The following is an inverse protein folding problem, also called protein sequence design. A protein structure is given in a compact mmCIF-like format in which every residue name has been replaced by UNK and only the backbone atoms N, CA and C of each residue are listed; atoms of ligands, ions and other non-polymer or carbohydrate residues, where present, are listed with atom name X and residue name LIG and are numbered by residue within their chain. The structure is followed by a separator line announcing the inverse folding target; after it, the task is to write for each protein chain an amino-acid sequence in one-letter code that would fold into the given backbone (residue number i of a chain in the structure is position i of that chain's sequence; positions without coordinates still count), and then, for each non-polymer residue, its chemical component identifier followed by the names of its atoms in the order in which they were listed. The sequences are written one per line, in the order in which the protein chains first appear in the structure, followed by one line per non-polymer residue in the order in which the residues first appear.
data_IF_469827691880
#
_entry.id   IF_469827691880
#
_cell.length_a   1.000
_cell.length_b   1.000
_cell.length_c   1.000
_cell.angle_alpha   90.00
_cell.angle_beta   90.00
_cell.angle_gamma   90.00
#
_symmetry.space_group_name_H-M   'P 1'
#
loop_
_entity.id
_entity.type
_entity.pdbx_description
1 polymer ?
#
# COMPACT_ATOMS: atom_id res chain seq x y z
N UNK A 1 46.03 -21.80 60.76
CA UNK A 1 45.43 -20.45 60.11
C UNK A 1 44.91 -20.79 58.52
N UNK A 2 43.83 -20.80 58.35
CA UNK A 2 42.78 -21.02 56.94
C UNK A 2 43.75 -19.34 56.19
N UNK A 3 42.82 -19.60 54.94
CA UNK A 3 42.41 -20.65 53.65
C UNK A 3 42.71 -20.61 52.21
N UNK A 4 41.65 -21.39 51.54
CA UNK A 4 41.31 -21.52 50.27
C UNK A 4 41.76 -21.10 49.01
N UNK A 5 42.30 -21.42 47.78
CA UNK A 5 41.82 -21.51 46.58
C UNK A 5 41.75 -22.88 46.09
N UNK A 6 40.56 -22.80 45.30
CA UNK A 6 39.51 -22.71 44.39
C UNK A 6 39.95 -22.72 43.29
N UNK A 7 39.61 -24.02 42.56
CA UNK A 7 40.26 -24.09 40.56
C UNK A 7 39.04 -24.61 40.24
N UNK A 8 38.38 -23.66 39.35
CA UNK A 8 36.95 -24.00 38.50
C UNK A 8 37.09 -23.68 36.84
N UNK A 9 37.18 -24.21 35.42
CA UNK A 9 36.72 -23.91 34.56
C UNK A 9 37.88 -23.07 33.84
N UNK A 10 37.67 -23.14 32.45
CA UNK A 10 36.64 -23.16 31.38
C UNK A 10 37.36 -23.82 30.19
N UNK A 11 36.52 -24.74 29.39
CA UNK A 11 36.86 -25.25 27.94
C UNK A 11 36.01 -24.00 27.26
N UNK A 12 36.63 -23.24 26.47
CA UNK A 12 36.19 -22.51 25.58
C UNK A 12 36.07 -22.48 24.35
N UNK A 13 35.13 -23.28 23.98
CA UNK A 13 34.38 -24.07 22.63
C UNK A 13 34.22 -22.30 21.48
N UNK A 14 34.84 -22.31 20.68
CA UNK A 14 35.37 -21.46 19.47
C UNK A 14 33.45 -21.76 18.75
N UNK A 15 32.90 -20.90 18.77
CA UNK A 15 31.51 -21.51 18.19
C UNK A 15 31.47 -19.85 17.04
N UNK A 16 31.71 -20.01 15.75
CA UNK A 16 31.65 -19.57 14.94
C UNK A 16 30.73 -18.92 14.84
N UNK A 17 29.99 -17.71 15.27
CA UNK A 17 28.84 -16.62 14.67
C UNK A 17 29.04 -15.97 13.54
N UNK A 18 29.06 -16.56 12.39
CA UNK A 18 29.07 -16.15 11.55
C UNK A 18 27.63 -16.04 11.08
N UNK A 19 27.23 -14.71 11.60
CA UNK A 19 25.41 -14.04 11.24
C UNK A 19 25.92 -13.58 10.00
N UNK A 20 25.38 -13.73 8.66
CA UNK A 20 25.37 -13.52 7.27
C UNK A 20 24.27 -11.91 7.79
N UNK A 21 25.20 -11.21 7.69
CA UNK A 21 24.60 -10.04 7.14
C UNK A 21 24.04 -9.75 5.91
N UNK A 22 23.34 -10.42 5.48
CA UNK A 22 21.87 -10.33 4.67
C UNK A 22 21.36 -8.96 4.73
N UNK A 23 21.12 -8.48 3.86
CA UNK A 23 20.69 -6.58 3.53
C UNK A 23 19.25 -7.52 3.50
N UNK A 24 18.48 -6.88 5.13
CA UNK A 24 17.18 -6.98 4.91
C UNK A 24 16.48 -5.80 3.87
N UNK A 25 16.33 -6.73 3.00
CA UNK A 25 14.92 -6.58 1.69
C UNK A 25 13.97 -5.79 2.77
N UNK A 26 13.54 -4.30 2.43
CA UNK A 26 12.41 -4.18 2.95
C UNK A 26 11.47 -4.22 1.85
N UNK A 27 11.15 -5.87 1.95
CA UNK A 27 10.11 -6.29 1.53
C UNK A 27 8.55 -5.72 1.63
N UNK A 28 7.73 -5.85 1.31
CA UNK A 28 6.71 -4.90 2.02
C UNK A 28 6.31 -5.82 2.68
N UNK A 29 6.23 -5.67 4.08
CA UNK A 29 5.66 -6.70 5.48
C UNK A 29 4.53 -7.45 5.41
N UNK A 30 3.97 -8.57 5.19
CA UNK A 30 2.68 -8.70 5.29
C UNK A 30 1.76 -7.61 6.55
N UNK A 31 0.74 -6.89 5.55
CA UNK A 31 -0.15 -6.17 6.06
C UNK A 31 0.37 -4.69 5.60
N UNK A 32 0.68 -4.36 4.35
CA UNK A 32 0.66 -3.34 3.91
C UNK A 32 -0.62 -3.07 3.72
N UNK A 33 -1.56 -1.67 3.46
CA UNK A 33 -2.54 -1.10 3.45
C UNK A 33 -2.94 -0.81 1.93
N UNK A 34 -3.85 -1.53 1.64
CA UNK A 34 -4.55 -1.74 -0.08
C UNK A 34 -5.33 -0.45 0.09
N UNK A 35 -5.71 0.14 -0.68
CA UNK A 35 -6.95 1.16 -0.79
C UNK A 35 -7.94 0.24 -1.79
N UNK A 36 -9.39 -0.17 -1.43
CA UNK A 36 -10.05 -0.55 -2.20
C UNK A 36 -11.09 1.15 -2.68
N UNK A 37 -11.21 1.07 -3.88
CA UNK A 37 -11.84 2.60 -4.43
C UNK A 37 -13.19 2.17 -5.42
N UNK A 38 -14.66 2.90 -4.84
CA UNK A 38 -15.32 2.84 -5.70
C UNK A 38 -15.66 3.73 -6.08
N UNK A 39 -15.37 3.25 -7.87
CA UNK A 39 -15.99 4.70 -8.87
C UNK A 39 -17.17 4.85 -9.07
N UNK A 40 -18.12 4.15 -9.06
CA UNK A 40 -19.80 3.82 -9.45
C UNK A 40 -19.21 3.12 -10.28
N UNK A 41 -20.71 3.15 -11.37
CA UNK A 41 -20.93 2.13 -12.46
C UNK A 41 -20.08 0.87 -11.82
N UNK A 42 -20.41 0.57 -11.23
CA UNK A 42 -19.47 -0.94 -10.70
C UNK A 42 -18.70 -1.19 -11.31
N UNK A 43 -17.64 0.20 -11.28
CA UNK A 43 -16.00 0.41 -11.34
C UNK A 43 -15.40 0.10 -9.66
N UNK A 44 -14.24 -0.30 -9.46
CA UNK A 44 -13.53 -0.86 -8.53
C UNK A 44 -12.11 -0.68 -8.47
N UNK A 45 -11.53 0.29 -7.92
CA UNK A 45 -9.92 0.30 -7.84
C UNK A 45 -9.39 -0.33 -6.72
N UNK A 46 -8.02 -1.32 -6.88
CA UNK A 46 -7.51 -1.74 -6.20
C UNK A 46 -5.82 -1.19 -6.03
N UNK A 47 -5.34 -0.21 -5.08
CA UNK A 47 -4.19 0.61 -4.70
C UNK A 47 -3.21 -0.16 -3.95
N UNK A 48 -2.25 -0.40 -4.52
CA UNK A 48 -1.22 -1.19 -3.52
C UNK A 48 -0.01 0.02 -3.08
N UNK A 49 0.69 -0.41 -1.62
CA UNK A 49 1.69 0.61 -1.28
C UNK A 49 2.77 1.00 -2.03
N UNK A 50 2.91 -0.11 -2.88
CA UNK A 50 4.06 0.27 -3.90
C UNK A 50 2.98 0.58 -5.25
N UNK A 51 2.32 1.83 -4.92
CA UNK A 51 1.78 2.79 -6.02
C UNK A 51 1.27 1.56 -7.36
N UNK A 52 0.81 0.31 -7.38
CA UNK A 52 0.37 -0.31 -8.34
C UNK A 52 -0.79 -0.13 -8.06
N UNK A 53 -1.94 -0.06 -9.10
CA UNK A 53 -3.49 0.29 -9.67
C UNK A 53 -4.08 -0.73 -10.37
N UNK A 54 -4.88 -1.15 -9.72
CA UNK A 54 -5.54 -1.80 -10.86
C UNK A 54 -7.07 -1.61 -10.81
N UNK A 55 -7.46 -1.64 -11.96
CA UNK A 55 -9.07 -1.14 -12.32
C UNK A 55 -9.97 -2.32 -12.60
N UNK A 56 -11.04 -2.52 -12.20
CA UNK A 56 -11.94 -3.21 -12.16
C UNK A 56 -13.38 -2.92 -12.74
N UNK A 57 -13.99 -3.07 -13.86
CA UNK A 57 -14.65 -2.55 -14.45
C UNK A 57 -16.03 -3.24 -15.80
N UNK A 58 -17.24 -2.95 -15.85
CA UNK A 58 -17.88 -3.69 -16.33
C UNK A 58 -17.76 -3.79 -17.68
N UNK A 59 -17.79 -2.57 -18.05
CA UNK A 59 -16.99 -2.56 -19.73
C UNK A 59 -15.59 -1.24 -19.61
N UNK A 60 -15.10 -1.78 -21.32
CA UNK A 60 -14.09 -1.00 -21.27
C UNK A 60 -14.79 0.84 -21.20
N UNK A 61 -16.16 0.81 -21.50
CA UNK A 61 -16.46 2.20 -21.69
C UNK A 61 -16.88 3.13 -19.96
N UNK A 62 -17.20 1.87 -19.22
CA UNK A 62 -17.55 2.29 -17.44
C UNK A 62 -16.32 2.76 -17.43
N UNK A 63 -14.83 1.99 -17.53
CA UNK A 63 -13.49 2.54 -16.86
C UNK A 63 -13.39 3.90 -17.45
N UNK A 64 -13.55 4.06 -19.06
CA UNK A 64 -12.76 4.97 -19.44
C UNK A 64 -13.83 6.79 -19.30
N UNK A 65 -15.07 6.33 -18.44
CA UNK A 65 -15.48 7.52 -17.44
C UNK A 65 -14.97 8.21 -16.70
N UNK A 66 -14.21 7.17 -16.03
CA UNK A 66 -13.62 7.55 -14.78
C UNK A 66 -12.58 8.28 -14.86
N UNK A 67 -12.02 9.09 -14.09
CA UNK A 67 -10.77 9.87 -14.05
C UNK A 67 -10.57 9.52 -13.05
N UNK A 68 -9.79 8.66 -13.11
CA UNK A 68 -7.93 8.28 -12.38
C UNK A 68 -7.31 9.53 -12.26
N UNK A 69 -6.49 9.90 -10.79
CA UNK A 69 -5.57 10.80 -11.15
C UNK A 69 -4.52 9.99 -11.48
N UNK A 70 -4.22 9.35 -12.24
CA UNK A 70 -3.41 8.20 -12.83
C UNK A 70 -3.85 7.39 -13.97
N UNK A 71 -2.82 7.16 -14.68
CA UNK A 71 -3.66 5.88 -15.60
C UNK A 71 -3.56 4.82 -15.00
N UNK A 72 -4.22 3.30 -14.72
CA UNK A 72 -4.09 2.44 -14.17
C UNK A 72 -2.91 1.22 -15.09
N UNK A 73 -2.31 0.99 -14.16
CA UNK A 73 -1.11 -0.53 -14.24
C UNK A 73 -1.77 -1.38 -15.04
N UNK A 74 -3.01 -1.88 -14.79
CA UNK A 74 -3.96 -2.75 -15.21
C UNK A 74 -5.24 -2.56 -15.61
N UNK A 75 -5.71 -2.63 -16.39
CA UNK A 75 -7.56 -2.89 -16.45
C UNK A 75 -8.16 -3.74 -16.78
N UNK A 76 -9.07 -4.41 -15.91
CA UNK A 76 -9.68 -6.04 -15.92
C UNK A 76 -11.31 -5.13 -16.65
N UNK A 77 -11.31 -5.56 -18.08
CA UNK A 77 -13.11 -5.58 -18.11
C UNK A 77 -13.94 -7.13 -18.10
N UNK A 78 -14.41 -6.86 -16.67
CA UNK A 78 -15.41 -7.76 -16.37
C UNK A 78 -16.50 -8.71 -17.17
N UNK A 79 -16.63 -8.03 -18.30
CA UNK A 79 -17.40 -8.50 -19.46
C UNK A 79 -16.54 -9.49 -20.06
N UNK A 80 -15.42 -9.41 -20.32
CA UNK A 80 -14.56 -10.47 -20.87
C UNK A 80 -14.29 -11.73 -20.60
N UNK A 81 -14.63 -12.89 -21.09
CA UNK A 81 -14.87 -14.32 -21.32
C UNK A 81 -13.32 -14.97 -21.05
N UNK A 82 -12.03 -13.85 -20.65
CA UNK A 82 -10.55 -14.29 -20.52
C UNK A 82 -10.32 -14.52 -19.41
N UNK A 83 -9.76 -16.02 -19.41
CA UNK A 83 -9.07 -16.13 -18.00
C UNK A 83 -8.11 -15.60 -17.77
N UNK A 84 -7.76 -15.21 -16.60
CA UNK A 84 -6.62 -14.68 -16.13
C UNK A 84 -6.15 -14.96 -15.00
N UNK A 85 -4.91 -15.35 -14.63
CA UNK A 85 -3.72 -15.53 -13.67
C UNK A 85 -2.32 -15.07 -13.92
N UNK A 86 -2.48 -13.92 -13.63
CA UNK A 86 -0.80 -13.35 -14.50
C UNK A 86 -0.95 -12.40 -12.40
N UNK A 87 0.70 -11.72 -12.73
CA UNK A 87 1.01 -10.88 -12.06
C UNK A 87 0.87 -9.70 -12.65
N UNK A 88 1.04 -8.82 -11.62
CA UNK A 88 1.60 -7.15 -11.68
C UNK A 88 2.63 -6.76 -10.94
N UNK A 89 3.82 -6.71 -11.33
CA UNK A 89 4.75 -6.32 -10.61
C UNK A 89 5.67 -5.18 -11.33
N UNK A 90 6.42 -4.77 -10.53
CA UNK A 90 8.19 -3.82 -11.28
C UNK A 90 9.70 -4.48 -10.26
N UNK A 91 10.65 -4.91 -10.90
CA UNK A 91 11.62 -5.06 -10.35
C UNK A 91 12.04 -4.07 -10.09
N UNK A 92 13.01 -3.60 -8.80
CA UNK A 92 13.70 -2.39 -8.10
C UNK A 92 14.56 -1.79 -9.25
N UNK A 93 14.72 -0.68 -9.88
CA UNK A 93 15.36 -0.48 -10.97
C UNK A 93 14.53 -0.06 -12.14
N UNK A 94 13.80 -1.18 -12.21
CA UNK A 94 12.95 -1.37 -13.71
C UNK A 94 12.51 0.58 -14.05
N UNK A 95 11.95 0.40 -15.18
CA UNK A 95 11.28 1.41 -15.66
C UNK A 95 9.68 0.89 -15.68
N UNK A 96 9.42 0.15 -15.86
CA UNK A 96 8.07 -0.26 -16.53
C UNK A 96 7.60 -1.48 -15.78
N UNK A 97 6.83 -1.07 -15.54
CA UNK A 97 5.44 -2.78 -14.34
C UNK A 97 5.31 -3.82 -15.70
N UNK A 98 5.06 -4.44 -15.28
CA UNK A 98 5.30 -5.79 -16.11
C UNK A 98 3.71 -7.02 -15.80
N UNK A 99 3.23 -6.99 -17.36
CA UNK A 99 2.08 -8.21 -16.70
C UNK A 99 2.24 -9.61 -16.97
N UNK A 100 2.50 -10.42 -16.70
CA UNK A 100 3.04 -11.69 -17.10
C UNK A 100 1.95 -12.90 -16.26
N UNK A 101 1.35 -13.81 -17.37
CA UNK A 101 1.20 -15.22 -16.89
C UNK A 101 2.01 -15.71 -15.82
N UNK A 102 1.00 -16.30 -14.51
CA UNK A 102 1.68 -17.16 -13.42
C UNK A 102 2.54 -18.20 -13.87
N UNK A 103 1.86 -18.96 -14.78
CA UNK A 103 2.51 -19.92 -15.61
C UNK A 103 4.05 -20.40 -16.06
N UNK A 104 4.49 -18.62 -16.23
CA UNK A 104 6.02 -18.16 -16.99
C UNK A 104 7.12 -18.28 -16.08
N UNK A 105 6.63 -18.46 -14.71
CA UNK A 105 7.65 -18.91 -13.84
C UNK A 105 8.25 -17.46 -13.57
N UNK A 106 7.86 -16.60 -12.45
CA UNK A 106 8.57 -16.09 -11.08
C UNK A 106 7.35 -14.83 -10.12
N UNK A 107 7.20 -15.29 -9.22
CA UNK A 107 6.82 -13.96 -8.52
C UNK A 107 7.41 -14.15 -7.04
N UNK A 108 9.04 -12.80 -7.67
CA UNK A 108 9.74 -13.27 -5.91
C UNK A 108 9.43 -12.15 -4.54
N UNK A 109 8.84 -11.21 -5.49
CA UNK A 109 8.87 -10.00 -4.62
C UNK A 109 7.63 -9.93 -3.89
N UNK A 110 7.00 -9.47 -2.35
CA UNK A 110 5.66 -9.68 -1.53
C UNK A 110 5.33 -8.66 -2.35
N UNK A 111 5.62 -7.60 -3.06
CA UNK A 111 4.42 -6.00 -3.57
C UNK A 111 4.32 -7.16 -4.78
N UNK A 112 4.07 -7.52 -5.05
CA UNK A 112 3.50 -8.73 -6.53
C UNK A 112 1.93 -8.60 -6.44
N UNK A 113 0.87 -8.02 -7.32
CA UNK A 113 -0.49 -7.88 -7.55
C UNK A 113 -0.56 -9.40 -8.37
N UNK A 114 -1.21 -10.34 -7.77
CA UNK A 114 -1.93 -11.25 -8.78
C UNK A 114 -3.20 -10.88 -8.66
N UNK A 115 -3.56 -11.32 -9.61
CA UNK A 115 -4.79 -11.35 -10.23
C UNK A 115 -5.70 -12.61 -10.71
N UNK A 116 -6.11 -13.24 -9.93
CA UNK A 116 -6.64 -14.66 -10.93
C UNK A 116 -8.30 -14.64 -11.07
N UNK A 117 -8.70 -14.89 -12.40
CA UNK A 117 -10.95 -15.04 -13.27
C UNK A 117 -10.81 -16.63 -12.23
N UNK A 118 -11.79 -16.54 -11.51
CA UNK A 118 -12.47 -17.66 -11.07
C UNK A 118 -13.53 -18.21 -12.61
N UNK A 119 -13.66 -19.47 -13.11
CA UNK A 119 -14.23 -19.31 -14.24
C UNK A 119 -15.28 -20.65 -14.10
N UNK A 120 -16.25 -20.72 -15.02
CA UNK A 120 -16.93 -21.74 -14.91
C UNK A 120 -17.68 -21.81 -16.31
N UNK A 121 -17.83 -22.95 -17.07
CA UNK A 121 -18.46 -22.76 -18.24
C UNK A 121 -18.22 -22.02 -19.52
N UNK A 122 -17.03 -21.44 -19.20
CA UNK A 122 -16.44 -19.98 -20.45
C UNK A 122 -17.18 -18.95 -19.46
N UNK A 123 -17.63 -18.97 -18.51
CA UNK A 123 -18.00 -17.23 -17.31
C UNK A 123 -17.34 -17.40 -16.46
N UNK A 124 -17.36 -15.61 -16.56
CA UNK A 124 -16.19 -15.47 -15.16
C UNK A 124 -17.25 -15.23 -14.31
N UNK A 125 -16.73 -15.66 -12.93
CA UNK A 125 -17.81 -15.74 -11.70
C UNK A 125 -17.33 -14.69 -11.11
N UNK A 126 -16.07 -14.35 -10.57
CA UNK A 126 -14.90 -13.34 -9.70
C UNK A 126 -13.87 -13.43 -10.17
N UNK A 127 -13.22 -12.11 -9.77
CA UNK A 127 -11.88 -12.24 -9.61
C UNK A 127 -11.24 -12.46 -8.05
N UNK A 128 -10.07 -12.85 -8.09
CA UNK A 128 -9.59 -12.65 -6.41
C UNK A 128 -7.96 -11.94 -7.37
N UNK A 129 -7.81 -10.91 -5.99
CA UNK A 129 -6.64 -10.19 -5.93
C UNK A 129 -6.17 -10.34 -4.85
N UNK A 130 -4.91 -10.75 -4.73
CA UNK A 130 -3.70 -11.12 -3.77
C UNK A 130 -2.80 -10.43 -4.08
N UNK A 131 -2.05 -9.64 -2.50
CA UNK A 131 -1.00 -8.72 -2.72
C UNK A 131 -0.31 -8.64 -1.07
N UNK A 132 0.29 -8.33 -0.76
CA UNK A 132 0.82 -8.30 0.67
C UNK A 132 -0.07 -9.14 1.88
N UNK A 133 -0.27 -9.77 1.66
CA UNK A 133 -1.16 -11.24 2.01
C UNK A 133 -2.62 -10.89 2.73
N UNK A 134 -3.04 -9.67 1.49
CA UNK A 134 -4.03 -9.41 1.33
C UNK A 134 -5.05 -10.51 0.59
N UNK A 135 -6.32 -10.77 0.48
CA UNK A 135 -6.65 -11.53 -0.31
C UNK A 135 -8.73 -10.62 -0.62
N UNK A 136 -8.50 -10.34 -1.69
CA UNK A 136 -9.55 -9.52 -2.17
C UNK A 136 -10.54 -10.19 -3.34
N UNK A 137 -11.69 -10.25 -3.09
CA UNK A 137 -12.61 -10.68 -3.97
C UNK A 137 -13.53 -10.14 -4.81
N UNK A 138 -13.68 -9.92 -5.94
CA UNK A 138 -14.37 -9.11 -6.45
C UNK A 138 -15.39 -9.78 -7.46
N UNK A 139 -16.74 -9.77 -6.58
CA UNK A 139 -18.11 -10.49 -7.39
C UNK A 139 -18.82 -9.75 -8.12
N UNK A 140 -19.22 -10.42 -9.67
CA UNK A 140 -20.09 -9.31 -10.62
C UNK A 140 -21.83 -10.30 -9.97
N UNK A 141 -22.36 -9.42 -9.49
CA UNK A 141 -23.69 -10.07 -8.94
C UNK A 141 -24.73 -10.29 -10.18
N UNK A 142 -24.22 -11.20 -11.07
CA UNK A 142 -25.27 -11.61 -12.13
C UNK A 142 -24.61 -13.20 -12.42
N UNK A 143 -24.16 -13.70 -11.30
CA UNK A 143 -23.70 -15.15 -11.64
C UNK A 143 -25.08 -15.57 -10.67
N UNK A 144 -26.06 -16.41 -10.49
CA UNK A 144 -26.48 -17.69 -9.78
C UNK A 144 -25.87 -18.19 -9.66
N UNK A 145 -25.09 -18.98 -9.53
CA UNK A 145 -24.45 -19.96 -9.76
C UNK A 145 -23.02 -19.58 -8.58
N UNK A 146 -23.48 -20.32 -7.09
CA UNK A 146 -22.15 -20.10 -6.35
C UNK A 146 -20.80 -20.52 -6.25
N UNK A 147 -19.96 -19.97 -5.81
CA UNK A 147 -19.06 -20.74 -6.16
C UNK A 147 -18.68 -22.09 -4.82
N UNK A 148 -17.69 -23.07 -5.25
CA UNK A 148 -17.36 -24.14 -4.99
C UNK A 148 -16.78 -24.52 -4.29
N UNK A 149 -16.20 -25.17 -3.56
CA UNK A 149 -14.89 -25.53 -2.35
C UNK A 149 -13.70 -25.60 -2.88
N UNK A 150 -13.60 -26.16 -4.31
CA UNK A 150 -12.42 -25.91 -4.69
C UNK A 150 -12.16 -24.65 -5.89
N UNK A 151 -13.20 -24.06 -5.93
CA UNK A 151 -12.91 -22.23 -6.50
C UNK A 151 -12.51 -21.24 -5.47
N UNK A 152 -12.88 -21.93 -4.36
CA UNK A 152 -12.72 -21.12 -3.30
C UNK A 152 -10.62 -20.88 -2.77
N UNK A 153 -10.27 -19.78 -2.16
CA UNK A 153 -8.99 -19.87 -2.13
C UNK A 153 -8.99 -20.63 -0.50
N UNK A 154 -7.71 -20.88 -0.33
CA UNK A 154 -7.76 -22.06 0.96
C UNK A 154 -7.18 -21.02 2.59
N UNK A 155 -7.11 -19.94 1.74
CA UNK A 155 -6.68 -19.11 3.59
C UNK A 155 -8.11 -18.34 2.88
N UNK A 156 -8.34 -17.56 4.50
CA UNK A 156 -9.63 -16.73 5.00
C UNK A 156 -9.89 -15.37 3.37
N UNK A 157 -10.66 -14.89 3.49
CA UNK A 157 -10.96 -13.36 2.12
C UNK A 157 -10.79 -12.41 3.52
N UNK A 158 -10.06 -11.66 3.16
CA UNK A 158 -10.35 -10.05 3.91
C UNK A 158 -11.28 -9.30 3.53
N UNK A 159 -11.71 -8.83 1.80
CA UNK A 159 -12.61 -8.36 1.39
C UNK A 159 -13.66 -9.09 0.50
N UNK A 160 -14.78 -8.74 0.02
CA UNK A 160 -15.24 -9.67 -0.84
C UNK A 160 -16.07 -8.17 -1.15
N UNK A 161 -15.97 -7.75 -2.42
CA UNK A 161 -16.62 -6.76 -3.13
C UNK A 161 -18.14 -7.30 -4.18
N UNK A 162 -18.98 -6.83 -3.54
CA UNK A 162 -20.70 -7.57 -4.43
C UNK A 162 -20.86 -6.11 -4.77
N UNK A 163 -20.89 -6.34 -6.36
CA UNK A 163 -21.66 -5.51 -7.01
C UNK A 163 -22.82 -5.98 -7.44
N UNK A 164 -23.96 -4.88 -7.00
CA UNK A 164 -25.46 -5.33 -7.08
C UNK A 164 -26.02 -4.40 -8.49
N UNK A 165 -26.08 -5.43 -9.78
CA UNK A 165 -26.36 -4.59 -11.11
C UNK A 165 -27.70 -4.53 -11.28
N UNK A 166 -28.01 -3.24 -10.52
CA UNK A 166 -29.48 -2.33 -11.07
C UNK A 166 -30.80 -3.55 -11.09
N UNK A 167 -30.84 -4.47 -10.62
CA UNK A 167 -31.65 -5.42 -11.07
C UNK A 167 -31.58 -6.12 -9.48
N UNK A 168 -32.90 -5.83 -8.63
CA UNK A 168 -32.51 -6.72 -7.09
C UNK A 168 -33.32 -7.60 -7.75
N UNK A 169 -32.73 -8.62 -8.20
CA UNK A 169 -32.70 -10.31 -8.37
C UNK A 169 -33.16 -10.93 -7.55
N UNK A 170 -34.39 -11.57 -7.58
CA UNK A 170 -34.75 -12.45 -5.95
C UNK A 170 -33.68 -13.44 -5.71
N UNK A 171 -32.64 -12.92 -5.76
CA UNK A 171 -31.37 -14.03 -5.38
C UNK A 171 -30.34 -13.19 -4.41
N UNK A 172 -30.38 -12.38 -3.35
CA UNK A 172 -29.59 -12.01 -2.38
C UNK A 172 -29.41 -13.41 -1.65
N UNK A 173 -30.14 -14.18 -1.98
CA UNK A 173 -29.98 -15.29 -1.63
C UNK A 173 -28.50 -16.14 -1.75
N UNK A 174 -27.82 -16.28 -3.05
CA UNK A 174 -26.95 -16.80 -3.56
C UNK A 174 -25.48 -15.90 -3.05
N UNK A 175 -25.77 -14.49 -3.14
CA UNK A 175 -24.61 -14.00 -2.25
C UNK A 175 -24.75 -14.16 -0.69
N UNK A 176 -25.72 -14.14 -0.26
CA UNK A 176 -25.62 -14.41 1.19
C UNK A 176 -24.89 -15.64 1.17
N UNK A 177 -25.40 -16.19 0.33
CA UNK A 177 -24.57 -18.13 0.75
C UNK A 177 -23.06 -17.81 0.05
N UNK A 178 -22.76 -17.20 -0.72
CA UNK A 178 -21.49 -16.66 -0.72
C UNK A 178 -20.26 -16.17 0.11
N UNK A 179 -21.28 -15.41 0.89
CA UNK A 179 -20.57 -14.80 2.34
C UNK A 179 -20.53 -15.52 3.10
N UNK A 180 -21.45 -16.30 3.01
CA UNK A 180 -21.46 -17.46 4.69
C UNK A 180 -20.55 -18.30 4.47
N UNK A 181 -19.86 -19.27 2.96
CA UNK A 181 -19.32 -19.88 2.39
C UNK A 181 -17.77 -19.49 2.92
N UNK A 182 -17.48 -18.38 2.43
CA UNK A 182 -16.05 -17.28 2.20
C UNK A 182 -15.71 -17.00 3.26
N UNK A 183 -16.89 -16.53 4.30
CA UNK A 183 -16.53 -15.97 5.23
C UNK A 183 -15.30 -14.72 5.55
N UNK A 184 -15.89 -13.42 4.50
CA UNK A 184 -15.03 -12.36 4.51
C UNK A 184 -14.76 -11.42 5.50
N UNK A 185 -13.71 -10.80 5.92
CA UNK A 185 -13.31 -10.31 7.21
C UNK A 185 -14.08 -9.13 6.39
N UNK A 186 -14.48 -8.28 5.51
CA UNK A 186 -15.17 -7.14 5.41
C UNK A 186 -15.93 -7.79 3.78
N UNK A 187 -17.00 -7.27 4.34
CA UNK A 187 -18.14 -7.02 2.47
C UNK A 187 -18.46 -5.92 2.34
N UNK A 188 -17.29 -5.57 1.10
CA UNK A 188 -18.05 -3.96 0.27
C UNK A 188 -19.38 -4.11 -0.24
N UNK A 189 -20.52 -2.69 -0.34
CA UNK A 189 -21.28 -2.71 -0.64
C UNK A 189 -21.65 -1.25 -1.66
N UNK A 190 -22.30 -1.32 -2.54
CA UNK A 190 -22.62 -0.14 -2.62
C UNK A 190 -23.69 0.72 -2.36
N UNK A 191 -23.77 1.61 -2.39
CA UNK A 191 -24.67 2.33 -1.80
C UNK A 191 -26.23 2.44 -2.08
N UNK A 192 -27.31 1.66 -1.34
CA UNK A 192 -28.30 1.34 -1.82
C UNK A 192 -28.68 0.26 -2.30
N UNK A 193 -27.80 -0.97 -2.26
CA UNK A 193 -27.74 -2.42 -2.14
C UNK A 193 -29.17 -2.86 -1.90
N UNK A 194 -29.59 -3.70 -2.70
CA UNK A 194 -31.03 -4.75 -1.96
C UNK A 194 -30.30 -5.46 -1.03
N UNK A 195 -29.17 -5.95 -1.04
CA UNK A 195 -28.53 -6.65 -0.11
C UNK A 195 -28.34 -6.41 1.59
N UNK A 196 -28.84 -4.69 1.68
CA UNK A 196 -28.78 -3.97 2.75
C UNK A 196 -30.07 -4.10 3.41
N UNK A 197 -31.11 -4.48 3.00
CA UNK A 197 -32.28 -4.57 3.67
C UNK A 197 -32.90 -5.78 3.89
N UNK A 198 -31.83 -7.01 4.00
CA UNK A 198 -31.61 -8.26 4.37
C UNK A 198 -31.79 -8.72 5.69
N UNK A 199 -32.61 -9.01 6.78
CA UNK A 199 -32.61 -9.40 8.03
C UNK A 199 -31.05 -10.12 8.39
N UNK A 200 -30.11 -10.49 7.54
CA UNK A 200 -29.03 -11.53 7.98
C UNK A 200 -27.95 -10.38 7.68
N UNK A 201 -27.93 -9.22 7.09
CA UNK A 201 -26.48 -8.31 7.68
C UNK A 201 -26.38 -7.71 8.95
N UNK A 202 -25.28 -7.68 9.58
CA UNK A 202 -25.03 -7.42 10.72
C UNK A 202 -24.85 -5.98 10.74
N UNK A 203 -23.86 -5.49 11.49
CA UNK A 203 -23.62 -4.30 11.40
C UNK A 203 -23.58 -3.86 10.39
N UNK A 204 -23.60 -2.26 9.82
CA UNK A 204 -22.89 -1.95 9.18
C UNK A 204 -22.47 -0.39 8.68
N UNK A 205 -20.88 -0.79 8.67
CA UNK A 205 -20.49 1.09 8.62
C UNK A 205 -20.78 1.40 7.28
N UNK A 206 -21.20 3.05 7.60
CA UNK A 206 -21.37 3.57 6.40
C UNK A 206 -20.02 4.67 6.43
N UNK A 207 -19.25 4.76 5.39
CA UNK A 207 -18.28 5.51 5.19
C UNK A 207 -18.54 6.74 4.04
N UNK A 208 -18.13 7.70 4.92
CA UNK A 208 -18.67 8.77 3.86
C UNK A 208 -17.43 9.34 2.64
N UNK A 209 -16.46 8.30 2.25
CA UNK A 209 -15.74 8.22 1.27
C UNK A 209 -15.35 7.22 0.36
N UNK A 210 -15.41 7.36 -0.62
CA UNK A 210 -15.07 5.90 -1.77
C UNK A 210 -14.02 5.58 -1.61
N UNK A 211 -13.16 5.69 -0.66
CA UNK A 211 -11.88 4.69 -0.29
C UNK A 211 -12.15 3.83 0.64
N UNK A 212 -11.66 2.87 0.95
CA UNK A 212 -11.33 1.90 2.23
C UNK A 212 -10.02 0.98 2.44
N UNK A 213 -9.34 1.50 3.40
CA UNK A 213 -7.71 0.70 3.61
C UNK A 213 -8.16 -0.83 4.31
N UNK A 214 -7.97 -1.59 3.78
CA UNK A 214 -7.50 -3.10 4.38
C UNK A 214 -6.22 -3.48 4.41
N UNK A 215 -5.79 -4.59 5.52
CA UNK A 215 -4.35 -4.70 5.46
C UNK A 215 -4.74 -6.32 5.61
N UNK A 216 -3.82 -6.92 5.78
CA UNK A 216 -3.56 -8.54 6.16
C UNK A 216 -3.22 -8.20 7.58
N UNK A 217 -4.02 -9.07 8.60
CA UNK A 217 -3.82 -9.14 9.96
C UNK A 217 -3.36 -10.60 10.65
N UNK A 218 -2.44 -9.97 11.49
CA UNK A 218 -2.33 -11.43 12.24
C UNK A 218 -3.39 -12.04 12.77
N UNK A 219 -4.14 -12.77 12.73
CA UNK A 219 -4.94 -13.83 12.94
C UNK A 219 -5.37 -13.74 14.86
N UNK A 220 -5.93 -12.56 14.64
CA UNK A 220 -7.13 -12.90 16.09
C UNK A 220 -8.28 -13.86 15.77
N UNK A 221 -9.20 -14.61 16.99
CA UNK A 221 -9.97 -15.34 16.15
C UNK A 221 -11.28 -14.70 15.54
N UNK A 222 -11.41 -15.58 14.11
CA UNK A 222 -12.15 -14.78 13.49
C UNK A 222 -13.37 -13.90 13.17
N UNK A 223 -12.98 -12.29 13.26
CA UNK A 223 -13.69 -11.53 13.59
C UNK A 223 -15.20 -11.76 12.98
N UNK A 224 -16.19 -11.13 13.38
CA UNK A 224 -17.34 -11.62 12.48
C UNK A 224 -17.16 -10.73 11.49
N UNK A 225 -17.92 -10.84 10.26
CA UNK A 225 -18.40 -9.95 9.06
C UNK A 225 -18.61 -8.83 8.97
N UNK A 226 -17.72 -8.09 8.82
CA UNK A 226 -18.21 -6.35 8.76
C UNK A 226 -18.95 -6.19 7.58
N UNK A 227 -19.67 -5.26 7.38
CA UNK A 227 -20.35 -4.96 5.98
C UNK A 227 -20.00 -3.25 6.05
N UNK A 228 -19.46 -2.96 4.89
CA UNK A 228 -19.32 -1.85 4.57
C UNK A 228 -19.87 -1.10 3.38
N UNK A 229 -20.35 -0.10 3.50
CA UNK A 229 -21.09 0.83 2.10
C UNK A 229 -20.51 1.71 1.87
N UNK A 230 -19.75 2.04 0.99
CA UNK A 230 -18.73 2.81 0.21
C UNK A 230 -19.99 3.94 -0.88
N UNK A 231 -20.12 5.41 -0.87
CA UNK A 231 -20.56 5.86 -1.92
C UNK A 231 -19.66 5.81 -2.92
N UNK A 232 -19.90 6.18 -4.23
CA UNK A 232 -19.80 6.09 -5.64
C UNK A 232 -19.00 7.71 -5.85
N UNK A 233 -19.41 8.33 -5.14
CA UNK A 233 -18.76 9.72 -5.46
C UNK A 233 -17.64 9.73 -5.14
N UNK A 234 -16.07 9.89 -5.94
CA UNK A 234 -14.60 10.08 -5.72
C UNK A 234 -14.71 11.68 -4.48
N UNK A 235 -13.93 10.82 -3.63
CA UNK A 235 -13.63 12.26 -2.58
C UNK A 235 -12.58 12.91 -3.18
N UNK A 236 -13.54 14.58 -2.99
CA UNK A 236 -12.22 15.60 -3.39
C UNK A 236 -11.68 15.92 -2.21
N UNK A 237 -10.41 16.46 -2.13
CA UNK A 237 -9.95 17.02 -1.06
C UNK A 237 -10.21 18.54 -0.56
N UNK A 238 -11.22 19.31 0.49
CA UNK A 238 -11.27 20.50 0.90
C UNK A 238 -10.00 21.38 0.30
N UNK A 239 -10.57 22.58 -0.20
CA UNK A 239 -9.40 23.41 -1.05
C UNK A 239 -8.11 23.85 -0.42
N UNK A 240 -8.52 24.07 1.23
CA UNK A 240 -7.48 24.59 2.59
C UNK A 240 -6.30 23.61 2.11
N UNK A 241 -6.93 22.25 2.47
CA UNK A 241 -6.12 20.89 2.65
C UNK A 241 -4.98 20.72 1.52
N UNK A 242 -6.21 20.91 0.53
CA UNK A 242 -5.58 20.85 -1.07
C UNK A 242 -4.23 21.65 -1.32
N UNK A 243 -3.98 23.12 -0.75
CA UNK A 243 -3.19 24.46 -1.33
C UNK A 243 -1.93 23.29 -0.16
N UNK A 244 -2.36 22.99 0.41
CA UNK A 244 -1.22 22.69 1.76
C UNK A 244 -0.65 21.13 1.26
N UNK A 245 -1.16 20.16 0.74
CA UNK A 245 -0.58 18.82 -0.26
C UNK A 245 0.16 19.39 -1.61
N UNK A 246 -0.76 20.22 -2.49
CA UNK A 246 0.13 20.17 -3.13
C UNK A 246 1.60 21.29 -3.32
N UNK A 247 1.67 21.96 -2.06
CA UNK A 247 2.86 22.80 -1.93
C UNK A 247 3.75 21.41 -1.54
N UNK A 248 3.48 20.96 -0.54
CA UNK A 248 4.59 19.63 -0.07
C UNK A 248 5.03 18.60 -1.14
N UNK A 249 3.70 18.28 -2.34
CA UNK A 249 3.97 17.77 -3.59
C UNK A 249 5.02 18.27 -4.17
N UNK A 250 5.15 19.56 -4.80
CA UNK A 250 5.46 19.97 -5.36
C UNK A 250 7.49 20.13 -4.89
N UNK A 251 7.83 20.02 -3.83
CA UNK A 251 8.44 20.06 -3.20
C UNK A 251 9.28 18.28 -2.77
N UNK A 252 8.45 17.36 -2.63
CA UNK A 252 8.85 15.90 -2.97
C UNK A 252 9.28 15.84 -4.65
N UNK A 253 8.06 16.30 -5.32
CA UNK A 253 8.76 16.18 -7.02
C UNK A 253 10.00 16.96 -7.08
N UNK A 254 10.19 17.95 -6.56
CA UNK A 254 11.73 18.71 -6.88
C UNK A 254 13.07 17.73 -6.49
N UNK A 255 12.17 17.00 -5.31
CA UNK A 255 13.46 16.17 -4.36
C UNK A 255 13.73 14.82 -5.77
N UNK A 256 12.72 14.54 -6.19
CA UNK A 256 12.39 13.28 -7.20
C UNK A 256 13.56 13.91 -8.62
N UNK A 257 13.45 14.72 -8.84
CA UNK A 257 14.47 15.29 -9.93
C UNK A 257 15.75 15.17 -9.63
N UNK A 258 15.94 15.95 -8.74
CA UNK A 258 17.61 15.70 -7.91
C UNK A 258 17.92 14.68 -8.07
N UNK A 259 17.31 13.22 -6.98
CA UNK A 259 17.87 12.55 -6.44
C UNK A 259 17.36 10.95 -7.88
N UNK A 260 16.96 11.52 -8.86
CA UNK A 260 16.57 10.51 -9.54
C UNK A 260 17.75 10.49 -10.61
N UNK A 261 18.27 11.13 -10.48
CA UNK A 261 19.88 11.51 -11.94
C UNK A 261 20.79 10.87 -11.04
N UNK A 262 21.15 10.18 -10.10
CA UNK A 262 22.48 9.77 -9.19
C UNK A 262 22.32 8.30 -9.34
N UNK A 263 23.95 8.23 -9.58
CA UNK A 263 24.25 6.85 -10.04
C UNK A 263 23.76 5.94 -8.43
N UNK A 264 24.21 4.59 -8.17
CA UNK A 264 24.21 3.78 -7.07
C UNK A 264 25.79 4.30 -6.52
N UNK A 265 26.65 4.86 -7.20
CA UNK A 265 28.38 5.21 -6.58
C UNK A 265 27.60 6.41 -5.89
N UNK A 266 27.20 7.76 -6.36
CA UNK A 266 26.82 8.86 -6.01
C UNK A 266 26.11 8.86 -4.76
N UNK A 267 24.83 7.81 -4.59
CA UNK A 267 24.12 7.77 -3.56
C UNK A 267 24.40 6.92 -2.83
N UNK A 268 25.16 6.37 -2.43
CA UNK A 268 25.96 5.57 -1.55
C UNK A 268 27.53 6.90 -0.96
N UNK A 269 28.07 7.34 -1.78
CA UNK A 269 29.24 8.53 -1.17
C UNK A 269 28.51 8.68 0.04
N UNK A 270 30.23 8.78 0.70
CA UNK A 270 30.17 9.33 2.10
C UNK A 270 31.24 10.14 2.05
N UNK A 271 30.53 11.45 2.37
CA UNK A 271 31.39 12.58 2.18
C UNK A 271 32.63 12.63 3.50
N UNK A 272 33.94 13.18 3.00
CA UNK A 272 35.10 13.24 3.68
C UNK A 272 34.40 14.69 4.93
N UNK A 273 33.83 15.57 4.80
CA UNK A 273 33.07 16.17 5.66
C UNK A 273 32.01 15.94 7.08
N UNK A 274 32.36 14.49 6.64
CA UNK A 274 31.37 13.99 8.07
C UNK A 274 29.72 13.71 7.74
N UNK A 275 29.18 14.56 6.96
CA UNK A 275 27.86 15.00 6.43
C UNK A 275 27.03 13.33 5.89
N UNK A 276 25.49 13.70 6.16
CA UNK A 276 24.64 12.43 5.61
C UNK A 276 25.21 11.96 4.04
N UNK A 277 24.83 10.58 3.86
CA UNK A 277 24.99 10.21 2.31
C UNK A 277 24.23 10.88 1.28
N UNK A 278 24.03 11.19 0.11
CA UNK A 278 22.78 11.32 -0.42
C UNK A 278 21.44 10.37 0.07
N UNK A 279 21.82 8.77 -0.44
CA UNK A 279 20.78 8.16 0.04
C UNK A 279 20.20 7.91 1.18
N UNK A 280 20.81 8.74 2.49
CA UNK A 280 20.21 8.88 3.43
C UNK A 280 19.36 10.23 3.45
N UNK A 281 19.94 10.91 3.13
CA UNK A 281 18.74 11.97 2.62
C UNK A 281 17.45 11.74 2.42
N UNK A 282 17.45 10.73 1.07
CA UNK A 282 16.34 10.29 0.55
C UNK A 282 15.63 9.10 1.04
N UNK A 283 16.07 8.49 1.91
CA UNK A 283 15.39 7.54 3.44
C UNK A 283 14.97 8.26 4.37
N UNK A 284 15.50 9.47 5.01
CA UNK A 284 15.17 10.43 5.49
C UNK A 284 13.73 11.02 5.12
N UNK A 285 13.98 11.83 4.39
CA UNK A 285 12.72 12.54 3.83
C UNK A 285 11.64 11.67 3.32
N UNK A 286 11.78 10.25 2.92
CA UNK A 286 10.38 9.36 2.92
C UNK A 286 10.21 9.01 3.91
N UNK A 287 11.09 8.41 4.78
CA UNK A 287 10.69 7.93 5.83
C UNK A 287 10.13 8.90 7.31
N UNK A 288 10.54 10.06 7.04
CA UNK A 288 9.64 11.25 7.76
C UNK A 288 8.82 11.68 7.81
N UNK A 289 8.07 11.11 6.64
CA UNK A 289 7.14 11.85 6.17
C UNK A 289 5.58 10.64 6.38
N UNK A 290 6.55 9.42 5.80
CA UNK A 290 5.13 7.87 6.10
C UNK A 290 5.14 7.81 7.36
N UNK A 291 5.95 8.14 8.38
CA UNK A 291 6.04 7.95 10.14
C UNK A 291 5.18 8.82 10.20
N UNK A 292 5.07 10.10 10.57
CA UNK A 292 3.94 10.98 10.32
C UNK A 292 2.37 10.72 10.50
N UNK A 293 2.45 10.65 8.93
CA UNK A 293 1.56 10.64 8.43
C UNK A 293 0.37 9.04 8.53
N UNK A 294 1.37 7.92 8.64
CA UNK A 294 0.90 6.72 8.90
C UNK A 294 0.58 6.51 10.45
N UNK A 295 1.16 7.51 11.38
CA UNK A 295 0.48 7.62 12.71
C UNK A 295 -1.07 8.14 13.11
N UNK A 296 -1.27 9.35 11.79
CA UNK A 296 -2.89 9.64 11.78
C UNK A 296 -3.51 8.68 11.28
N UNK A 297 -3.25 8.46 10.26
CA UNK A 297 -4.24 7.75 9.76
C UNK A 297 -4.19 6.05 10.58
N UNK A 298 -3.42 5.55 10.81
CA UNK A 298 -3.81 4.77 12.02
C UNK A 298 -4.65 4.98 13.43
N UNK A 299 -4.42 5.80 13.53
CA UNK A 299 -5.24 6.60 15.07
C UNK A 299 -6.86 6.34 14.60
N UNK A 300 -7.23 6.82 13.29
CA UNK A 300 -8.59 6.64 12.88
C UNK A 300 -8.88 5.38 12.28
N UNK A 301 -8.16 4.66 11.67
CA UNK A 301 -8.11 3.15 11.03
C UNK A 301 -7.00 2.64 11.24
N UNK A 302 -7.27 1.67 11.94
CA UNK A 302 -6.33 0.95 12.18
C UNK A 302 -5.32 -0.14 11.52
N UNK A 303 -6.32 -0.79 10.51
CA UNK A 303 -5.69 -0.94 9.57
C UNK A 303 -5.00 -0.64 8.51
N UNK A 304 -4.78 0.81 9.02
CA UNK A 304 -3.06 1.30 8.60
C UNK A 304 -2.50 0.96 9.76
N UNK A 305 -1.15 0.49 8.98
CA UNK A 305 -0.13 0.51 9.96
C UNK A 305 0.53 1.53 10.27
N UNK A 306 1.16 1.91 11.76
CA UNK A 306 2.10 2.91 11.84
C UNK A 306 3.44 2.24 10.88
N UNK A 307 4.19 2.90 9.91
CA UNK A 307 5.54 3.29 9.84
C UNK A 307 6.86 3.65 9.48
N UNK A 308 7.26 3.21 10.45
CA UNK A 308 8.78 3.96 10.85
C UNK A 308 10.08 3.33 10.08
N UNK A 309 10.15 3.90 8.58
CA UNK A 309 11.12 3.28 7.93
C UNK A 309 12.04 5.06 7.91
N UNK A 310 12.62 5.42 9.17
CA UNK A 310 13.50 6.21 9.54
C UNK A 310 14.54 5.58 9.42
N UNK A 311 16.11 6.09 9.08
CA UNK A 311 17.79 5.56 8.72
C UNK A 311 17.44 6.14 10.01
N UNK A 312 19.05 5.42 10.29
CA UNK A 312 19.29 6.13 11.86
C UNK A 312 20.11 7.02 11.78
N UNK A 313 20.39 7.74 12.59
CA UNK A 313 20.65 9.36 12.43
C UNK A 313 22.29 9.80 12.29
N UNK A 314 22.89 8.75 13.07
CA UNK A 314 24.65 9.21 13.14
C UNK A 314 25.12 8.73 11.79
N UNK A 315 25.48 9.29 10.77
CA UNK A 315 26.30 9.43 9.90
C UNK A 315 27.32 7.56 9.73
N UNK A 316 27.12 7.27 11.07
CA UNK A 316 28.40 6.11 11.34
C UNK A 316 27.34 4.83 11.59
N UNK A 317 26.61 5.54 11.67
CA UNK A 317 25.07 4.13 12.60
C UNK A 317 24.44 4.03 11.26
N UNK A 318 23.99 4.93 10.20
CA UNK A 318 23.49 4.51 8.94
C UNK A 318 23.99 3.33 8.31
N UNK A 319 23.26 2.05 7.63
CA UNK A 319 23.24 1.40 6.64
C UNK A 319 21.72 1.68 5.67
N UNK A 320 22.17 1.81 4.19
CA UNK A 320 21.07 1.49 3.67
C UNK A 320 20.41 0.70 3.28
N UNK A 321 19.02 1.07 3.49
CA UNK A 321 17.70 0.38 3.49
C UNK A 321 17.90 -0.71 1.68
N UNK A 322 18.44 0.18 0.55
CA UNK A 322 19.05 -0.98 -0.28
C UNK A 322 20.12 0.18 -0.82
N UNK A 323 20.97 -0.95 -0.18
CA UNK A 323 22.27 -0.01 -0.83
C UNK A 323 22.26 -0.45 -2.25
N UNK A 324 21.63 -1.17 -3.63
CA UNK A 324 21.67 -0.89 -4.77
C UNK A 324 20.31 -0.69 -6.05
N UNK A 325 19.73 0.35 -4.68
CA UNK A 325 18.77 1.20 -5.38
C UNK A 325 19.55 2.06 -6.29
N UNK A 326 19.26 2.53 -7.59
CA UNK A 326 19.80 4.00 -8.81
C UNK A 326 19.13 5.01 -7.65
N UNK A 327 19.18 6.30 -8.22
CA UNK A 327 18.37 7.17 -8.14
C UNK A 327 17.17 7.15 -8.52
N UNK A 328 16.79 6.75 -9.68
CA UNK A 328 15.78 6.58 -10.49
C UNK A 328 14.17 5.78 -9.19
N UNK A 329 14.82 4.84 -8.54
CA UNK A 329 14.03 3.73 -7.59
C UNK A 329 14.08 4.75 -6.22
N UNK A 330 15.28 5.09 -5.56
CA UNK A 330 15.04 6.29 -4.80
C UNK A 330 13.88 7.22 -4.87
N UNK A 331 13.91 7.91 -5.53
CA UNK A 331 13.07 9.12 -6.14
C UNK A 331 11.49 8.13 -6.84
N UNK A 332 11.19 7.21 -6.94
CA UNK A 332 10.54 6.51 -7.20
C UNK A 332 9.74 5.88 -5.85
N UNK A 333 10.22 5.47 -4.50
CA UNK A 333 10.17 5.81 -3.84
C UNK A 333 9.85 7.07 -3.07
N UNK A 334 10.09 8.48 -2.66
CA UNK A 334 9.44 9.44 -2.45
C UNK A 334 8.24 9.49 -2.91
N UNK A 335 7.92 8.95 -4.63
CA UNK A 335 6.57 8.95 -5.38
C UNK A 335 5.76 8.59 -4.11
N UNK A 336 6.57 6.90 -4.22
CA UNK A 336 5.15 6.12 -3.58
C UNK A 336 4.77 6.61 -2.17
N UNK A 337 5.73 7.33 -1.11
CA UNK A 337 5.20 7.73 0.00
C UNK A 337 4.52 9.10 0.03
N UNK A 338 4.46 9.53 -1.22
CA UNK A 338 3.38 10.84 -1.11
C UNK A 338 2.23 10.11 -1.66
N UNK A 339 2.24 9.24 -2.69
CA UNK A 339 1.05 8.87 -3.03
C UNK A 339 0.19 8.42 -2.18
N UNK A 340 0.94 7.42 -0.88
CA UNK A 340 0.52 7.27 0.46
C UNK A 340 -0.30 7.71 0.81
N UNK A 341 0.23 9.22 0.98
CA UNK A 341 -0.12 10.18 1.99
C UNK A 341 -1.34 10.90 1.17
N UNK A 342 -1.23 10.92 -0.06
CA UNK A 342 -2.82 11.78 -0.89
C UNK A 342 -3.80 10.26 -0.73
N UNK A 343 -2.93 9.34 -0.71
CA UNK A 343 -4.22 8.23 -1.01
C UNK A 343 -5.23 7.88 0.17
N UNK A 344 -4.92 8.00 1.64
CA UNK A 344 -5.72 8.54 2.74
C UNK A 344 -6.10 9.67 3.51
N UNK A 345 -5.49 10.79 2.58
CA UNK A 345 -6.31 12.04 2.76
C UNK A 345 -7.36 12.33 3.38
N UNK A 346 -8.12 11.29 2.89
CA UNK A 346 -9.65 11.53 2.92
C UNK A 346 -9.64 10.99 4.95
N UNK A 347 -8.67 10.72 5.28
CA UNK A 347 -9.16 10.45 6.96
C UNK A 347 -8.31 12.18 7.31
N UNK A 348 -8.19 12.70 7.06
CA UNK A 348 -7.96 14.62 7.40
C UNK A 348 -9.35 15.06 7.20
N UNK A 349 -10.22 15.14 6.77
CA UNK A 349 -11.81 15.22 6.03
C UNK A 349 -12.30 15.68 7.80
N UNK A 350 -12.58 17.14 8.11
CA UNK A 350 -13.05 17.20 9.09
C UNK A 350 -12.11 17.32 10.59
N UNK A 351 -11.04 17.21 10.06
CA UNK A 351 -9.77 17.57 11.12
C UNK A 351 -9.44 19.20 10.91
N UNK A 352 -9.64 19.96 12.48
CA UNK A 352 -9.10 21.23 12.17
C UNK A 352 -7.66 21.37 12.44
N UNK A 353 -7.06 22.44 10.55
CA UNK A 353 -5.70 22.34 10.25
C UNK A 353 -4.89 23.12 11.43
N UNK A 354 -5.79 23.95 12.62
CA UNK A 354 -4.75 24.52 13.21
C UNK A 354 -4.81 23.62 14.90
N UNK A 355 -5.24 22.66 14.59
CA UNK A 355 -5.20 21.91 16.10
C UNK A 355 -4.56 20.48 15.52
N UNK A 356 -3.74 19.67 16.79
CA UNK A 356 -3.01 18.47 16.45
C UNK A 356 -4.20 17.65 16.08
N UNK A 357 -4.09 16.87 15.21
CA UNK A 357 -4.96 15.34 14.78
C UNK A 357 -4.82 14.12 15.61
N UNK A 358 -5.30 13.38 15.83
CA UNK A 358 -5.02 12.24 16.59
C UNK A 358 -3.70 11.40 16.08
N UNK A 359 -2.94 10.81 16.96
CA UNK A 359 -1.52 10.45 16.93
C UNK A 359 -0.48 10.89 16.51
N UNK A 360 -0.90 12.41 16.10
CA UNK A 360 -0.01 13.23 15.90
C UNK A 360 0.78 14.20 16.96
N UNK A 361 1.99 14.95 17.43
CA UNK A 361 2.59 15.40 18.23
C UNK A 361 2.32 17.17 17.52
N UNK A 362 2.21 17.10 16.08
CA UNK A 362 2.64 18.23 15.03
C UNK A 362 0.83 18.90 14.97
N UNK A 363 0.36 20.15 15.13
CA UNK A 363 -0.28 20.54 14.24
C UNK A 363 -0.43 20.37 12.62
N UNK A 364 -1.58 20.04 12.31
CA UNK A 364 -1.82 19.26 10.95
C UNK A 364 -1.33 20.34 9.76
N UNK A 365 -1.45 21.86 9.95
CA UNK A 365 -1.49 23.11 8.71
C UNK A 365 0.47 22.64 9.02
N UNK A 366 1.08 22.64 10.49
CA UNK A 366 2.18 23.15 10.86
C UNK A 366 3.31 21.62 10.03
N UNK A 367 2.66 20.54 10.30
CA UNK A 367 3.47 19.15 9.86
C UNK A 367 3.40 19.12 8.16
N UNK A 368 2.44 19.78 7.20
CA UNK A 368 2.31 20.05 6.50
C UNK A 368 3.25 20.55 5.24
N UNK A 369 3.24 21.85 6.37
CA UNK A 369 4.59 23.05 5.40
C UNK A 369 6.16 22.42 6.29
N UNK A 370 5.60 21.27 7.54
CA UNK A 370 7.07 21.50 8.32
C UNK A 370 8.03 20.08 6.63
N UNK A 371 6.86 19.46 6.32
CA UNK A 371 7.63 18.30 4.96
C UNK A 371 7.95 18.88 3.91
N UNK A 372 7.28 19.83 3.42
CA UNK A 372 7.60 21.28 2.05
C UNK A 372 8.97 21.02 2.89
N UNK A 373 9.41 21.98 4.12
CA UNK A 373 10.85 22.52 4.20
C UNK A 373 11.80 21.28 4.36
N UNK A 374 11.31 20.53 4.78
CA UNK A 374 11.98 19.28 4.60
C UNK A 374 12.72 18.85 3.54
N UNK A 375 11.61 18.57 2.40
CA UNK A 375 12.03 18.45 1.15
C UNK A 375 13.01 19.38 0.64
N UNK A 376 12.90 20.46 0.99
CA UNK A 376 13.58 21.61 0.28
C UNK A 376 15.24 21.78 1.33
N UNK A 377 15.12 21.39 2.24
CA UNK A 377 16.59 21.49 2.79
C UNK A 377 16.96 20.27 2.83
N UNK A 378 16.83 19.07 2.78
CA UNK A 378 17.87 17.42 2.56
C UNK A 378 18.01 17.93 1.22
N UNK A 379 17.80 18.40 0.18
CA UNK A 379 17.81 18.08 -1.12
C UNK A 379 18.62 19.54 -1.25
N UNK A 380 18.45 20.61 -0.97
CA UNK A 380 19.66 21.87 -0.98
C UNK A 380 21.14 21.28 -0.71
N UNK A 381 20.84 20.54 0.85
CA UNK A 381 22.01 19.54 1.21
C UNK A 381 22.69 18.03 0.65
N UNK A 382 21.97 17.66 -0.45
CA UNK A 382 22.38 17.16 -1.33
C UNK A 382 23.41 17.83 -2.33
N UNK A 383 22.44 18.42 -3.30
CA UNK A 383 22.97 19.21 -4.58
C UNK A 383 24.22 19.94 -4.25
N UNK A 384 24.70 20.47 -2.54
CA UNK A 384 26.05 21.08 -1.93
C UNK A 384 27.53 19.89 -2.03
N UNK A 385 26.68 18.76 -2.20
CA UNK A 385 27.35 17.65 -2.46
C UNK A 385 28.33 17.19 -3.65
N UNK A 386 27.62 17.95 -4.68
CA UNK A 386 28.32 17.49 -6.11
C UNK A 386 29.52 18.51 -6.71
N UNK A 387 29.50 19.36 -5.24
CA UNK A 387 30.88 20.45 -5.52
C UNK A 387 31.89 19.91 -4.54
N UNK A 388 31.38 19.01 -3.81
CA UNK A 388 32.83 18.27 -2.92
C UNK A 388 34.15 17.95 -3.82
N UNK A 389 35.18 17.98 -3.28
CA UNK A 389 36.48 17.32 -3.98
C UNK A 389 36.69 16.08 -4.61
N UNK A 390 35.56 15.12 -3.54
CA UNK A 390 35.27 13.60 -3.50
C UNK A 390 34.32 13.15 -3.74
N UNK A 391 33.40 14.05 -4.66
CA UNK A 391 32.73 13.60 -5.31
C UNK A 391 32.66 12.29 -6.10
N UNK A 392 31.91 11.38 -6.01
CA UNK A 392 31.76 10.75 -7.97
C UNK A 392 31.64 11.18 -8.69
N UNK A 393 32.51 10.76 -10.01
CA UNK A 393 32.18 11.70 -11.47
C UNK A 393 31.05 10.53 -11.96
#
# INVERSE_FOLDING_TARGET
MMPCFATRYVLCSVCLFLIALVPSDVDAREGDPIAVRNWGDGVVAIETQWNLLVVFGPTAESVAKQRFARSPDQTIVMSASQAIDHWLFRKPNDSLVSWVPVADRFPPSPDAVRVKSIQRAGKTLAWIVMVDGVQIMISTAGVDTPLRDDEMLASQLDLLWVRSVGVPTKDSSAILGQIKHAQPRVVCLDAGDPILNQERVGEVIHIQHNTFAISATELDPTPPTSWVVMPSKPWAMPEGLEALFITMEASCEQSQEVFGKLSIEQLNFKPSNGTHTPRWNAEHMMGRQLLFFSQIYHAQQPAIAVMDFNPKQMPSDYLAAHPTWNGAEEARQMQRVSAFTRRFAYLLEGLDLDAKPPGSRWVLRALLKQMDRHYAEHTANTLKKFDLPDWPQ
#
